data_IF_810986851921
#
_entry.id   IF_810986851921
#
_cell.length_a   1.000
_cell.length_b   1.000
_cell.length_c   1.000
_cell.angle_alpha   90.00
_cell.angle_beta   90.00
_cell.angle_gamma   90.00
#
_symmetry.space_group_name_H-M   'P 1'
#
loop_
_entity.id
_entity.type
_entity.pdbx_description
1 polymer ?
#
# COMPACT_ATOMS: atom_id res chain seq x y z
N UNK A 1 -29.18 22.39 28.31
CA UNK A 1 -29.66 21.82 27.03
C UNK A 1 -30.26 20.45 27.23
N UNK A 2 -30.95 19.45 26.58
CA UNK A 2 -31.57 18.27 26.50
C UNK A 2 -30.73 17.11 26.10
N UNK A 3 -30.61 16.21 26.83
CA UNK A 3 -29.80 15.30 26.31
C UNK A 3 -30.14 15.14 24.97
N UNK A 4 -29.33 14.13 24.61
CA UNK A 4 -29.47 13.97 23.17
C UNK A 4 -29.54 11.95 23.02
N UNK A 5 -30.31 11.39 22.46
CA UNK A 5 -30.20 10.12 21.93
C UNK A 5 -29.00 10.05 21.07
N UNK A 6 -28.32 9.37 20.89
CA UNK A 6 -26.81 8.56 19.69
C UNK A 6 -26.89 7.74 19.88
N UNK A 7 -26.54 7.24 18.99
CA UNK A 7 -26.05 5.81 18.00
C UNK A 7 -25.03 5.79 17.45
N UNK A 8 -23.94 5.02 18.03
CA UNK A 8 -22.88 4.72 17.41
C UNK A 8 -23.13 2.89 16.65
N UNK A 9 -22.69 3.05 15.36
CA UNK A 9 -22.21 1.94 14.90
C UNK A 9 -20.67 1.83 14.73
N UNK A 10 -20.15 0.75 15.54
CA UNK A 10 -18.75 0.11 14.95
C UNK A 10 -18.53 -1.29 14.86
N UNK A 11 -18.26 -1.57 13.45
CA UNK A 11 -18.73 -2.87 12.82
C UNK A 11 -20.21 -3.27 13.37
N UNK A 12 -20.28 -4.57 13.07
CA UNK A 12 -21.35 -5.30 13.38
C UNK A 12 -22.51 -5.01 14.79
N UNK A 13 -21.61 -4.36 15.45
CA UNK A 13 -22.12 -3.64 16.83
C UNK A 13 -22.81 -2.05 17.28
N UNK A 14 -23.91 -2.16 17.42
CA UNK A 14 -24.57 -0.91 17.36
C UNK A 14 -24.82 -0.56 19.12
N UNK A 15 -24.57 0.84 19.05
CA UNK A 15 -24.34 1.33 20.40
C UNK A 15 -25.36 2.42 20.79
N UNK A 16 -26.24 2.32 21.56
CA UNK A 16 -26.97 3.29 22.34
C UNK A 16 -26.86 4.06 23.35
N UNK A 17 -26.41 5.39 23.40
CA UNK A 17 -26.04 5.84 24.63
C UNK A 17 -26.82 8.11 24.22
N UNK A 18 -26.91 8.51 25.72
CA UNK A 18 -27.03 9.43 26.23
C UNK A 18 -26.00 10.59 25.73
N UNK A 19 -25.92 11.24 24.83
CA UNK A 19 -25.24 12.79 24.56
C UNK A 19 -25.37 13.85 25.67
N UNK A 20 -24.56 14.62 26.39
CA UNK A 20 -24.50 15.53 27.16
C UNK A 20 -24.16 16.77 26.61
N UNK A 21 -24.77 17.58 25.64
CA UNK A 21 -24.40 18.73 25.30
C UNK A 21 -23.85 19.77 26.02
N UNK A 22 -22.45 20.05 26.64
CA UNK A 22 -21.38 20.92 27.23
C UNK A 22 -21.12 22.65 26.56
N UNK A 23 -21.65 22.36 25.30
CA UNK A 23 -21.45 23.68 25.00
C UNK A 23 -21.78 23.75 23.19
N UNK A 24 -22.02 24.64 22.76
CA UNK A 24 -22.52 24.73 21.31
C UNK A 24 -21.62 24.39 20.29
N UNK A 25 -21.00 23.39 20.74
CA UNK A 25 -20.10 22.73 19.57
C UNK A 25 -19.24 21.63 20.50
N UNK A 26 -19.50 21.27 21.63
CA UNK A 26 -19.32 20.67 22.59
C UNK A 26 -20.08 19.54 22.90
N UNK A 27 -19.89 18.23 23.32
CA UNK A 27 -20.72 16.94 23.98
C UNK A 27 -19.96 16.35 24.69
N UNK A 28 -20.55 15.69 26.05
CA UNK A 28 -19.63 15.07 26.68
C UNK A 28 -20.34 14.17 26.00
N UNK A 29 -19.52 12.67 26.09
CA UNK A 29 -19.27 11.19 25.99
C UNK A 29 -19.11 10.32 27.49
N UNK A 30 -20.14 9.79 27.75
CA UNK A 30 -20.69 8.69 28.44
C UNK A 30 -18.57 8.44 28.94
N UNK A 31 -18.45 7.67 30.03
CA UNK A 31 -17.37 7.54 30.65
C UNK A 31 -16.94 6.23 29.70
N UNK A 32 -18.34 5.16 29.85
CA UNK A 32 -18.18 3.67 29.06
C UNK A 32 -17.52 3.80 27.50
N UNK A 33 -17.69 5.21 27.13
CA UNK A 33 -16.95 5.07 25.53
C UNK A 33 -15.51 5.52 25.95
N UNK A 34 -14.83 6.21 26.59
CA UNK A 34 -13.65 7.15 27.42
C UNK A 34 -13.11 5.41 27.26
N UNK A 35 -13.95 4.33 28.33
CA UNK A 35 -12.84 3.42 28.70
C UNK A 35 -13.15 2.29 28.02
N UNK A 36 -13.75 2.18 26.90
CA UNK A 36 -13.54 0.82 25.83
C UNK A 36 -12.21 0.48 25.24
N UNK A 37 -11.73 -0.48 26.11
CA UNK A 37 -10.57 -0.56 24.97
C UNK A 37 -10.40 -0.52 23.48
N UNK A 38 -9.86 1.17 22.76
CA UNK A 38 -9.80 1.21 21.79
C UNK A 38 -8.65 0.27 20.93
N UNK A 39 -8.38 -1.07 21.29
CA UNK A 39 -7.68 -2.13 20.98
C UNK A 39 -7.43 -3.18 21.91
N UNK A 40 -7.11 -4.03 21.31
CA UNK A 40 -7.46 -5.74 21.31
C UNK A 40 -6.39 -5.95 21.95
N UNK A 41 -5.59 -5.35 21.50
CA UNK A 41 -4.07 -6.30 22.44
C UNK A 41 -3.53 -4.97 22.49
N UNK A 42 -2.50 -5.17 23.81
CA UNK A 42 -1.45 -4.55 24.55
C UNK A 42 -0.55 -4.44 24.07
N UNK A 43 -0.05 -2.93 24.03
CA UNK A 43 1.13 -2.49 23.47
C UNK A 43 2.04 -1.60 24.57
N UNK A 44 2.99 -1.43 24.55
CA UNK A 44 3.96 -1.31 25.69
C UNK A 44 4.90 -0.77 24.55
N UNK A 45 5.54 0.89 24.91
CA UNK A 45 6.41 1.65 25.35
C UNK A 45 7.71 1.08 24.71
N UNK A 46 8.85 1.15 24.29
CA UNK A 46 10.08 0.59 23.86
C UNK A 46 10.92 2.12 23.95
N UNK A 47 10.66 3.09 23.45
CA UNK A 47 11.71 4.37 23.37
C UNK A 47 11.56 5.39 24.10
N UNK A 48 12.31 5.10 25.37
CA UNK A 48 12.19 5.69 27.02
C UNK A 48 11.87 4.33 28.01
N UNK A 49 11.80 3.74 27.70
CA UNK A 49 11.82 2.36 28.99
C UNK A 49 12.99 1.56 29.07
N UNK A 50 13.44 1.29 30.73
CA UNK A 50 14.68 1.42 31.04
C UNK A 50 15.01 -0.34 31.01
N UNK A 51 13.59 -1.25 30.78
CA UNK A 51 13.73 -2.45 30.40
C UNK A 51 14.48 -2.96 29.24
N UNK A 52 14.16 -2.36 28.21
CA UNK A 52 13.76 -2.73 26.79
C UNK A 52 14.46 -1.92 25.78
N UNK A 53 15.25 -0.84 26.43
CA UNK A 53 15.64 0.40 25.87
C UNK A 53 17.09 -0.52 24.93
N UNK A 54 17.44 -1.73 24.89
CA UNK A 54 17.91 -1.89 24.09
C UNK A 54 17.58 -2.53 22.84
N UNK A 55 16.23 -2.50 22.40
CA UNK A 55 15.37 -3.42 21.35
C UNK A 55 15.02 -2.77 20.32
N UNK A 56 15.70 -2.99 18.98
CA UNK A 56 15.80 -2.81 17.97
C UNK A 56 15.37 -3.15 16.78
N UNK A 57 15.06 -2.76 15.84
CA UNK A 57 15.04 -3.61 14.52
C UNK A 57 15.62 -3.34 13.57
N UNK A 58 15.91 -4.85 12.84
CA UNK A 58 17.07 -4.62 11.87
C UNK A 58 15.51 -4.83 10.40
N UNK A 59 15.79 -3.61 9.42
CA UNK A 59 14.88 -4.06 8.02
C UNK A 59 15.27 -4.20 6.96
N UNK A 60 14.79 -4.88 6.16
CA UNK A 60 14.87 -5.18 5.02
C UNK A 60 13.92 -5.02 3.65
N UNK A 61 14.23 -4.25 2.82
CA UNK A 61 13.21 -3.97 1.69
C UNK A 61 13.70 -4.97 0.30
N UNK A 62 12.63 -5.46 -0.38
CA UNK A 62 13.60 -6.31 -1.64
C UNK A 62 12.62 -5.06 -2.48
N UNK A 63 13.47 -4.65 -3.36
CA UNK A 63 13.07 -3.48 -4.17
C UNK A 63 13.43 -3.95 -5.95
N UNK A 64 12.82 -3.03 -7.09
CA UNK A 64 13.21 -3.35 -8.22
C UNK A 64 12.97 -2.05 -8.47
N UNK A 65 14.10 -0.61 -8.98
CA UNK A 65 14.31 0.60 -8.94
C UNK A 65 15.54 0.48 -10.23
N UNK A 66 14.36 1.05 -11.39
CA UNK A 66 15.25 1.26 -13.06
C UNK A 66 16.41 2.78 -12.83
N UNK A 67 16.01 3.65 -11.53
CA UNK A 67 16.99 4.54 -11.41
C UNK A 67 17.87 4.62 -10.41
N UNK A 68 18.40 3.33 -9.99
CA UNK A 68 19.43 2.79 -9.02
C UNK A 68 20.73 2.89 -9.83
N UNK A 69 21.68 4.06 -8.79
CA UNK A 69 23.13 4.30 -9.53
C UNK A 69 23.99 2.46 -10.13
N UNK A 70 23.75 1.64 -9.99
CA UNK A 70 24.17 0.30 -10.54
C UNK A 70 23.30 0.37 -12.00
N UNK A 71 24.69 0.54 -12.82
CA UNK A 71 24.65 0.48 -13.97
C UNK A 71 24.07 -0.64 -14.70
N UNK A 72 24.35 -1.71 -14.10
CA UNK A 72 24.47 -3.37 -14.47
C UNK A 72 22.76 -3.61 -14.60
N UNK A 73 22.24 -3.29 -13.12
CA UNK A 73 21.48 -3.94 -12.73
C UNK A 73 19.93 -2.53 -13.53
N UNK A 74 19.90 -1.75 -13.81
CA UNK A 74 19.64 -0.60 -14.20
C UNK A 74 19.24 -1.22 -15.58
N UNK A 75 20.76 -1.36 -16.80
CA UNK A 75 20.59 -2.16 -17.94
C UNK A 75 19.68 -3.04 -17.75
N UNK A 76 19.58 -4.15 -17.12
CA UNK A 76 18.53 -5.62 -16.68
C UNK A 76 17.41 -5.27 -16.75
N UNK A 77 17.09 -4.35 -15.79
CA UNK A 77 15.47 -4.11 -15.84
C UNK A 77 15.01 -3.68 -17.14
N UNK A 78 15.83 -2.53 -17.69
CA UNK A 78 15.77 -1.76 -19.06
C UNK A 78 15.48 -3.04 -19.78
N UNK A 79 16.48 -4.21 -20.25
CA UNK A 79 16.39 -5.25 -21.16
C UNK A 79 15.10 -6.15 -21.17
N UNK A 80 14.81 -6.24 -19.94
CA UNK A 80 13.16 -7.07 -19.18
C UNK A 80 12.40 -6.63 -19.86
N UNK A 81 12.14 -4.79 -19.51
CA UNK A 81 10.86 -4.12 -19.82
C UNK A 81 11.09 -4.03 -21.45
N UNK A 82 11.96 -3.80 -22.20
CA UNK A 82 12.34 -3.65 -23.37
C UNK A 82 11.60 -4.78 -24.21
N UNK A 83 12.34 -6.31 -23.82
CA UNK A 83 11.86 -7.27 -24.54
C UNK A 83 10.29 -7.48 -24.05
N UNK A 84 10.15 -7.61 -22.93
CA UNK A 84 8.07 -7.51 -22.75
C UNK A 84 7.47 -6.48 -24.12
N UNK A 85 7.71 -5.46 -23.68
CA UNK A 85 7.15 -4.32 -24.40
C UNK A 85 7.06 -5.15 -26.60
N UNK A 86 8.66 -5.18 -26.42
CA UNK A 86 8.37 -5.83 -27.86
C UNK A 86 7.97 -6.93 -28.30
N UNK A 87 7.87 -7.93 -26.87
CA UNK A 87 6.72 -9.15 -27.40
C UNK A 87 5.41 -9.11 -27.33
N UNK A 88 4.91 -7.95 -26.97
CA UNK A 88 3.67 -7.76 -27.13
C UNK A 88 3.51 -6.47 -28.40
N UNK A 89 4.34 -5.96 -28.67
CA UNK A 89 4.29 -5.52 -30.65
C UNK A 89 4.54 -6.39 -30.80
N UNK A 90 5.02 -7.49 -31.37
CA UNK A 90 5.09 -8.29 -32.43
C UNK A 90 4.57 -9.52 -32.38
N UNK A 91 3.97 -10.22 -30.82
CA UNK A 91 3.42 -11.31 -31.00
C UNK A 91 2.06 -11.39 -30.61
N UNK A 92 1.68 -9.93 -29.98
CA UNK A 92 0.46 -9.93 -29.22
C UNK A 92 -0.43 -9.00 -30.45
N UNK A 93 0.47 -8.49 -31.62
CA UNK A 93 -0.01 -7.45 -32.07
C UNK A 93 -0.65 -6.17 -31.88
N UNK A 94 -0.22 -5.81 -30.83
CA UNK A 94 -0.34 -4.23 -29.85
C UNK A 94 0.21 -3.05 -31.33
N UNK A 95 -0.23 -2.14 -31.27
CA UNK A 95 0.59 -0.70 -31.85
C UNK A 95 1.03 -0.17 -31.49
N UNK A 96 1.09 0.30 -29.81
CA UNK A 96 1.62 0.19 -28.73
C UNK A 96 1.88 -0.36 -27.54
N UNK A 97 3.19 -0.64 -26.67
CA UNK A 97 3.40 -0.70 -26.02
C UNK A 97 4.34 -0.47 -25.26
N UNK A 98 4.01 -0.07 -23.26
CA UNK A 98 4.68 0.81 -22.99
C UNK A 98 4.47 0.33 -21.26
N UNK A 99 5.78 -0.31 -20.66
CA UNK A 99 5.57 -0.70 -19.38
C UNK A 99 6.33 0.54 -18.07
N UNK A 100 5.81 1.12 -17.50
CA UNK A 100 6.07 2.06 -16.65
C UNK A 100 6.20 1.42 -15.14
N UNK A 101 7.27 1.53 -14.51
CA UNK A 101 7.67 1.04 -13.00
C UNK A 101 7.33 2.55 -12.21
N UNK A 102 6.39 2.34 -11.14
CA UNK A 102 5.81 3.37 -10.07
C UNK A 102 7.21 3.78 -9.62
N UNK A 103 8.00 5.46 -9.43
CA UNK A 103 8.87 6.01 -8.49
C UNK A 103 7.78 6.91 -7.40
N UNK A 104 6.24 6.54 -7.65
CA UNK A 104 5.56 7.33 -6.89
C UNK A 104 5.19 9.25 -6.96
N UNK A 105 5.50 9.49 -8.15
CA UNK A 105 5.22 11.13 -8.89
C UNK A 105 3.46 10.60 -9.43
N UNK A 106 3.19 9.40 -9.58
CA UNK A 106 1.86 9.50 -10.63
C UNK A 106 0.86 10.15 -10.36
N UNK A 107 0.61 11.03 -10.91
CA UNK A 107 -0.52 11.98 -10.79
C UNK A 107 -1.83 11.68 -11.49
N UNK A 108 -1.51 10.63 -12.72
CA UNK A 108 -2.67 9.86 -13.73
C UNK A 108 -3.55 9.61 -12.88
N UNK A 109 -4.90 9.80 -12.11
CA UNK A 109 -6.27 9.23 -11.96
C UNK A 109 -6.69 8.00 -12.38
N UNK A 110 -6.39 7.59 -13.20
CA UNK A 110 -6.86 6.15 -13.69
C UNK A 110 -5.75 5.23 -13.24
N UNK A 111 -4.23 5.67 -13.17
CA UNK A 111 -3.08 4.80 -12.71
C UNK A 111 -3.66 4.71 -10.95
N UNK A 112 -3.76 5.54 -10.06
CA UNK A 112 -4.17 5.73 -9.13
C UNK A 112 -5.82 4.92 -8.82
N UNK A 113 -6.67 4.54 -9.42
CA UNK A 113 -7.30 3.86 -9.71
C UNK A 113 -7.28 2.42 -10.06
N UNK A 114 -6.32 2.19 -10.50
CA UNK A 114 -5.49 0.60 -10.63
C UNK A 114 -4.79 0.62 -9.83
N UNK A 115 -4.03 1.30 -9.30
CA UNK A 115 -3.58 1.11 -8.19
C UNK A 115 -4.33 0.56 -6.75
N UNK A 116 -5.33 1.28 -6.45
CA UNK A 116 -6.40 1.33 -5.30
C UNK A 116 -6.64 -0.42 -5.49
N UNK A 117 -7.47 -0.39 -6.50
CA UNK A 117 -8.36 -1.87 -7.32
C UNK A 117 -7.68 -2.67 -7.48
N UNK A 118 -6.65 -2.57 -8.09
CA UNK A 118 -5.84 -4.11 -8.23
C UNK A 118 -6.04 -4.59 -9.67
N UNK A 119 -6.96 -4.02 -10.43
CA UNK A 119 -7.82 -4.40 -11.38
C UNK A 119 -7.05 -3.73 -12.75
N UNK A 120 -7.20 -5.06 -13.52
CA UNK A 120 -6.95 -3.99 -15.52
C UNK A 120 -7.84 -2.72 -15.14
N UNK A 121 -7.61 -1.46 -15.96
CA UNK A 121 -8.39 -0.71 -16.91
C UNK A 121 -8.45 -0.62 -18.09
N UNK A 122 -9.29 -1.05 -18.97
CA UNK A 122 -9.61 -1.80 -20.03
C UNK A 122 -11.03 -0.40 -20.77
N UNK A 123 -10.43 -0.25 -22.09
CA UNK A 123 -11.11 0.46 -22.76
C UNK A 123 -11.38 -0.32 -24.36
N UNK A 124 -12.71 -1.47 -24.20
CA UNK A 124 -12.93 -2.01 -25.33
C UNK A 124 -12.87 -1.73 -26.13
N UNK A 125 -13.95 -0.96 -26.66
CA UNK A 125 -14.19 -0.13 -27.61
C UNK A 125 -14.18 1.51 -27.47
N UNK A 126 -13.44 2.21 -28.48
CA UNK A 126 -13.07 3.43 -27.65
C UNK A 126 -14.42 4.09 -28.64
N UNK A 127 -15.14 4.07 -29.69
CA UNK A 127 -16.45 4.03 -30.11
C UNK A 127 -17.49 3.88 -29.20
N UNK A 128 -17.76 3.28 -28.32
CA UNK A 128 -18.76 2.16 -27.01
C UNK A 128 -17.91 1.58 -26.31
N UNK A 129 -18.09 2.99 -25.27
CA UNK A 129 -17.72 2.87 -23.99
C UNK A 129 -18.46 1.98 -22.73
N UNK A 130 -19.77 1.60 -23.29
CA UNK A 130 -20.78 0.85 -22.52
C UNK A 130 -19.97 -0.79 -22.56
N UNK A 131 -19.22 -1.60 -23.33
CA UNK A 131 -18.95 -2.38 -22.73
C UNK A 131 -18.29 -2.49 -20.98
N UNK A 132 -19.38 -3.78 -20.84
CA UNK A 132 -18.98 -4.00 -19.49
C UNK A 132 -18.19 -5.64 -19.25
N UNK A 133 -17.38 -5.70 -18.63
CA UNK A 133 -16.72 -6.78 -17.71
C UNK A 133 -16.40 -6.88 -16.15
N UNK A 134 -16.70 -7.25 -15.36
CA UNK A 134 -16.36 -7.62 -13.96
C UNK A 134 -15.23 -8.21 -13.42
N UNK A 135 -14.16 -8.77 -14.82
CA UNK A 135 -12.67 -8.83 -14.07
C UNK A 135 -11.76 -7.58 -14.48
N UNK A 136 -12.22 -6.56 -14.83
CA UNK A 136 -11.57 -5.22 -15.20
C UNK A 136 -12.49 -3.89 -14.95
N UNK A 137 -12.10 -3.35 -15.08
CA UNK A 137 -12.04 -1.50 -14.68
C UNK A 137 -12.99 -0.67 -15.84
N UNK A 138 -13.70 -0.24 -15.68
CA UNK A 138 -13.99 0.68 -17.04
C UNK A 138 -14.62 2.07 -16.81
N UNK A 139 -14.60 2.69 -17.92
CA UNK A 139 -14.91 4.44 -17.46
C UNK A 139 -16.19 4.48 -16.36
N UNK A 140 -16.95 3.38 -16.39
CA UNK A 140 -18.07 3.51 -15.30
C UNK A 140 -17.43 3.59 -13.79
N UNK A 141 -16.60 2.75 -13.76
CA UNK A 141 -15.46 2.93 -12.40
C UNK A 141 -14.71 4.08 -12.08
N UNK A 142 -14.04 4.17 -13.38
CA UNK A 142 -13.29 5.89 -12.80
C UNK A 142 -14.38 6.84 -12.66
N UNK A 143 -15.48 7.22 -13.48
CA UNK A 143 -16.43 8.07 -13.14
C UNK A 143 -17.13 8.47 -11.55
N UNK A 144 -17.14 6.92 -11.22
CA UNK A 144 -17.12 6.24 -10.05
C UNK A 144 -16.20 7.24 -8.83
N UNK A 145 -15.14 6.72 -9.15
CA UNK A 145 -13.98 7.07 -8.48
C UNK A 145 -13.60 8.44 -8.15
N UNK A 146 -13.66 9.74 -9.19
CA UNK A 146 -13.36 10.60 -9.48
C UNK A 146 -14.71 11.49 -8.74
N UNK A 147 -15.93 10.84 -8.68
CA UNK A 147 -17.08 11.52 -7.50
C UNK A 147 -16.69 11.10 -6.33
N UNK A 148 -16.40 10.19 -6.05
CA UNK A 148 -15.81 9.70 -4.68
C UNK A 148 -14.50 10.34 -4.11
N UNK A 149 -13.69 11.08 -4.77
CA UNK A 149 -12.78 11.91 -4.60
C UNK A 149 -13.01 13.73 -4.74
N UNK A 150 -14.14 13.70 -4.80
CA UNK A 150 -14.67 15.44 -4.51
C UNK A 150 -14.70 15.79 -5.83
N UNK A 151 -14.40 15.16 -6.89
CA UNK A 151 -14.22 15.90 -8.60
C UNK A 151 -15.78 16.00 -8.28
N UNK A 152 -15.89 17.66 -8.96
CA UNK A 152 -17.36 17.78 -9.34
C UNK A 152 -17.61 17.43 -10.86
N UNK A 153 -18.78 17.01 -11.36
CA UNK A 153 -19.32 15.95 -12.41
C UNK A 153 -18.84 16.71 -13.56
N UNK A 154 -18.86 18.12 -13.76
CA UNK A 154 -18.66 18.74 -14.83
C UNK A 154 -17.17 18.75 -15.40
N UNK A 155 -16.22 18.68 -14.26
CA UNK A 155 -14.90 18.42 -14.29
C UNK A 155 -14.45 17.28 -14.88
N UNK A 156 -15.25 16.01 -14.86
CA UNK A 156 -15.29 14.81 -14.68
C UNK A 156 -15.50 14.72 -16.50
N UNK A 157 -16.94 14.97 -17.17
CA UNK A 157 -17.74 15.16 -18.46
C UNK A 157 -16.23 15.74 -19.34
N UNK A 158 -15.64 16.92 -18.63
CA UNK A 158 -14.72 17.69 -19.49
C UNK A 158 -13.79 16.86 -19.95
N UNK A 159 -12.88 16.43 -18.96
CA UNK A 159 -12.10 15.75 -18.64
C UNK A 159 -12.06 13.96 -19.42
N UNK A 160 -13.12 13.40 -19.69
CA UNK A 160 -13.67 12.27 -20.71
C UNK A 160 -14.07 12.95 -22.39
N UNK A 161 -14.47 14.20 -22.54
CA UNK A 161 -14.61 14.48 -23.92
C UNK A 161 -13.22 15.24 -24.21
N UNK A 162 -11.92 15.49 -23.60
CA UNK A 162 -11.05 15.51 -23.68
C UNK A 162 -10.27 13.93 -24.46
N UNK A 163 -10.65 12.82 -23.59
CA UNK A 163 -9.79 11.70 -23.84
C UNK A 163 -10.21 10.91 -25.24
N UNK A 164 -11.96 11.21 -25.20
CA UNK A 164 -12.48 11.02 -26.26
C UNK A 164 -11.95 11.65 -27.80
N UNK A 165 -11.69 12.93 -27.51
CA UNK A 165 -11.23 13.34 -28.67
C UNK A 165 -9.52 12.65 -28.79
N UNK A 166 -9.54 12.84 -27.80
CA UNK A 166 -7.55 12.06 -27.96
C UNK A 166 -7.70 10.73 -28.63
N UNK A 167 -8.71 9.84 -28.09
CA UNK A 167 -8.78 8.70 -29.05
C UNK A 167 -9.27 8.83 -30.76
N UNK A 168 -10.15 9.48 -31.02
CA UNK A 168 -10.66 9.87 -32.31
C UNK A 168 -8.91 10.67 -33.01
N UNK A 169 -8.84 11.46 -32.95
CA UNK A 169 -7.61 12.14 -33.00
C UNK A 169 -6.55 11.27 -33.52
N UNK A 170 -6.01 10.75 -32.94
CA UNK A 170 -5.21 9.54 -32.90
C UNK A 170 -5.76 8.37 -33.54
N UNK A 171 -6.91 7.87 -33.87
CA UNK A 171 -7.52 6.32 -34.11
C UNK A 171 -7.15 5.46 -33.25
N UNK A 172 -7.11 5.64 -32.60
CA UNK A 172 -7.35 4.62 -30.70
C UNK A 172 -7.97 4.03 -30.77
N UNK A 173 -8.23 2.24 -31.12
CA UNK A 173 -9.86 1.90 -31.36
C UNK A 173 -9.62 1.52 -29.87
N UNK A 174 -8.59 0.72 -29.08
CA UNK A 174 -8.89 0.10 -27.62
C UNK A 174 -7.41 0.55 -27.14
N UNK A 175 -7.77 0.43 -25.37
CA UNK A 175 -6.84 0.69 -24.73
C UNK A 175 -6.96 -0.19 -23.53
N UNK A 176 -5.72 -0.58 -23.06
CA UNK A 176 -5.70 -1.23 -21.60
C UNK A 176 -4.59 -1.01 -20.66
N UNK A 177 -4.84 -0.72 -19.42
CA UNK A 177 -4.16 -0.72 -18.62
C UNK A 177 -3.56 -1.47 -17.74
N UNK A 178 -3.16 -2.75 -17.42
CA UNK A 178 -2.98 -3.74 -16.65
C UNK A 178 -1.47 -3.42 -15.43
N UNK A 179 -2.26 -3.61 -13.99
CA UNK A 179 -1.01 -3.91 -13.12
C UNK A 179 0.04 -4.73 -12.90
N UNK A 180 1.09 -4.26 -12.71
CA UNK A 180 2.14 -5.11 -12.44
C UNK A 180 2.25 -5.53 -11.22
N UNK A 181 1.45 -6.45 -10.48
CA UNK A 181 1.38 -6.72 -9.08
C UNK A 181 2.49 -7.45 -8.81
N UNK A 182 3.43 -7.09 -7.13
CA UNK A 182 3.92 -7.81 -6.60
C UNK A 182 3.48 -8.16 -4.92
N UNK A 183 3.18 -8.98 -4.37
CA UNK A 183 3.21 -9.35 -3.32
C UNK A 183 1.93 -8.17 -2.42
N UNK A 184 0.77 -8.31 -3.37
CA UNK A 184 -0.65 -7.28 -3.03
C UNK A 184 -0.20 -5.92 -3.11
N UNK A 185 1.03 -5.04 -3.99
CA UNK A 185 1.36 -3.98 -4.12
C UNK A 185 1.60 -3.52 -5.64
N UNK A 186 1.22 -2.89 -6.16
CA UNK A 186 1.30 -2.55 -7.77
C UNK A 186 2.19 -2.07 -7.96
N UNK A 187 3.48 -2.61 -8.79
CA UNK A 187 4.84 -1.56 -8.67
C UNK A 187 5.15 -0.66 -9.95
N UNK A 188 4.17 -1.11 -10.78
CA UNK A 188 3.70 -0.21 -11.86
C UNK A 188 2.79 -0.98 -12.68
N UNK A 189 2.83 -0.30 -14.23
CA UNK A 189 1.51 -0.99 -14.99
C UNK A 189 2.19 -1.39 -16.32
N UNK A 190 1.61 -2.00 -17.24
CA UNK A 190 1.75 -2.30 -18.93
C UNK A 190 0.33 -1.52 -19.18
N UNK A 191 0.76 -0.41 -20.15
CA UNK A 191 -0.31 0.11 -21.43
C UNK A 191 -0.37 -0.35 -22.76
N UNK A 192 -1.17 -0.94 -23.10
CA UNK A 192 -1.12 -1.33 -24.80
C UNK A 192 -2.40 -0.45 -25.09
N UNK A 193 -2.34 -0.42 -26.16
CA UNK A 193 -3.18 0.61 -27.17
C UNK A 193 -3.12 -0.48 -28.89
N UNK A 194 -4.28 -0.64 -28.89
CA UNK A 194 -4.37 -0.75 -30.55
C UNK A 194 -5.24 0.08 -31.55
N UNK A 195 -4.43 0.31 -32.48
CA UNK A 195 -5.25 1.16 -33.64
C UNK A 195 -6.19 0.58 -34.64
N UNK A 196 -6.06 -1.11 -34.35
CA UNK A 196 -6.29 -1.51 -36.10
C UNK A 196 -7.93 -2.39 -35.47
N UNK A 197 -7.59 -3.08 -34.21
CA UNK A 197 -8.34 -4.06 -33.33
C UNK A 197 -9.16 -3.33 -32.03
N UNK A 198 -10.37 -4.00 -31.91
CA UNK A 198 -10.93 -4.23 -30.68
C UNK A 198 -10.44 -5.34 -29.66
N UNK A 199 -9.73 -4.49 -28.50
CA UNK A 199 -9.65 -5.99 -27.41
C UNK A 199 -10.66 -6.17 -26.97
N UNK A 200 -10.63 -7.96 -27.12
CA UNK A 200 -11.51 -8.82 -26.18
C UNK A 200 -11.02 -9.47 -25.30
N UNK A 201 -12.05 -9.83 -23.98
CA UNK A 201 -12.07 -10.01 -23.07
C UNK A 201 -10.25 -11.22 -23.06
N UNK A 202 -10.36 -12.34 -24.12
CA UNK A 202 -9.14 -13.30 -24.34
C UNK A 202 -8.00 -12.26 -24.49
N UNK A 203 -8.09 -11.12 -24.52
CA UNK A 203 -6.61 -10.09 -24.79
C UNK A 203 -6.30 -9.61 -23.41
N UNK A 204 -7.44 -9.30 -22.93
CA UNK A 204 -7.33 -8.84 -21.10
C UNK A 204 -6.03 -10.28 -20.54
N UNK A 205 -7.18 -11.66 -20.53
CA UNK A 205 -6.27 -12.70 -19.81
C UNK A 205 -5.18 -12.51 -20.07
N UNK A 206 -4.55 -12.93 -21.17
CA UNK A 206 -3.24 -12.89 -22.14
C UNK A 206 -2.69 -11.86 -21.37
N UNK A 207 -3.30 -10.30 -21.60
CA UNK A 207 -1.99 -9.14 -21.24
C UNK A 207 -1.73 -9.41 -19.31
N UNK A 208 -3.10 -10.25 -18.51
CA UNK A 208 -2.36 -10.29 -17.08
C UNK A 208 -1.72 -11.61 -16.75
N UNK A 209 -1.69 -12.58 -17.39
CA UNK A 209 -0.41 -13.71 -17.94
C UNK A 209 0.97 -12.83 -17.96
N UNK A 210 0.84 -12.00 -18.78
CA UNK A 210 2.66 -11.34 -19.20
C UNK A 210 2.38 -10.49 -18.18
N UNK A 211 1.93 -9.70 -17.56
CA UNK A 211 2.29 -8.66 -16.48
C UNK A 211 2.33 -9.62 -15.21
N UNK A 212 2.12 -11.01 -14.84
CA UNK A 212 2.73 -11.81 -13.74
C UNK A 212 3.86 -12.44 -13.93
N UNK A 213 3.99 -12.35 -15.62
CA UNK A 213 5.27 -13.16 -15.62
C UNK A 213 6.68 -11.70 -15.38
N UNK A 214 6.14 -10.88 -16.23
CA UNK A 214 6.82 -9.52 -16.23
C UNK A 214 7.18 -9.70 -14.53
N UNK A 215 6.27 -9.39 -13.75
CA UNK A 215 6.87 -9.63 -12.42
C UNK A 215 7.82 -10.48 -11.97
N UNK A 216 7.39 -12.08 -12.20
CA UNK A 216 8.50 -12.84 -11.63
C UNK A 216 9.66 -12.61 -12.38
N UNK A 217 9.90 -12.53 -13.51
CA UNK A 217 11.26 -11.90 -14.57
C UNK A 217 11.64 -10.72 -13.40
N UNK A 218 11.39 -9.66 -13.42
CA UNK A 218 11.70 -8.52 -12.36
C UNK A 218 11.97 -8.92 -11.66
N UNK A 219 11.29 -9.48 -10.53
CA UNK A 219 11.81 -9.68 -9.07
C UNK A 219 12.83 -11.36 -8.95
N UNK A 220 13.01 -12.10 -9.90
CA UNK A 220 13.87 -13.00 -9.93
C UNK A 220 15.44 -12.16 -10.50
N UNK A 221 15.15 -11.81 -11.11
CA UNK A 221 16.63 -11.43 -11.82
C UNK A 221 17.07 -10.19 -11.87
N UNK A 222 15.93 -8.96 -11.29
CA UNK A 222 16.37 -7.70 -10.85
C UNK A 222 16.03 -7.25 -9.64
N UNK A 223 15.40 -7.90 -8.43
CA UNK A 223 15.12 -7.37 -7.60
C UNK A 223 16.62 -7.45 -6.38
N UNK A 224 17.07 -6.64 -5.60
CA UNK A 224 17.74 -6.21 -4.77
C UNK A 224 17.26 -5.63 -3.50
N UNK A 225 18.20 -5.91 -2.14
CA UNK A 225 17.85 -6.06 -0.81
C UNK A 225 18.46 -5.24 -0.78
N UNK A 226 17.72 -4.16 -0.07
CA UNK A 226 17.85 -2.92 0.79
C UNK A 226 18.37 -3.29 2.60
N UNK A 227 19.36 -3.52 2.91
CA UNK A 227 19.06 -4.05 4.78
C UNK A 227 19.79 -2.53 5.55
N UNK A 228 18.77 -2.38 6.22
CA UNK A 228 19.18 -1.36 7.23
C UNK A 228 20.72 -1.43 7.90
N UNK A 229 22.03 -0.59 7.55
CA UNK A 229 22.91 -0.52 8.04
C UNK A 229 23.24 -0.44 9.53
N UNK A 230 21.95 0.41 10.35
CA UNK A 230 22.26 1.04 11.84
C UNK A 230 21.27 0.05 12.00
N UNK A 231 20.63 0.13 13.09
CA UNK A 231 19.88 -0.26 14.27
C UNK A 231 18.77 0.55 14.12
N UNK A 232 17.23 0.26 13.80
CA UNK A 232 15.91 1.29 13.60
C UNK A 232 15.35 0.99 15.06
N UNK A 233 15.26 2.27 15.82
CA UNK A 233 14.65 2.71 17.06
C UNK A 233 12.84 2.08 16.42
N UNK A 234 12.51 0.93 17.58
CA UNK A 234 11.07 0.75 17.88
C UNK A 234 10.85 1.51 18.94
N UNK A 235 9.46 2.36 18.77
CA UNK A 235 8.84 3.56 18.93
C UNK A 235 7.89 2.77 20.19
N UNK A 236 7.14 2.04 19.81
CA UNK A 236 6.34 1.07 20.20
C UNK A 236 5.82 -0.27 19.97
N UNK A 237 5.40 -1.14 20.67
CA UNK A 237 5.02 -2.32 19.82
C UNK A 237 3.93 -2.70 20.79
N UNK A 238 3.47 -3.95 20.05
CA UNK A 238 2.42 -4.64 20.22
C UNK A 238 2.26 -6.31 19.01
N UNK A 239 1.21 -7.50 19.80
CA UNK A 239 1.45 -8.77 18.74
C UNK A 239 1.46 -8.77 17.40
N UNK A 240 0.60 -7.70 16.77
CA UNK A 240 0.26 -7.51 15.65
C UNK A 240 1.06 -6.38 14.78
N UNK A 241 1.71 -5.96 15.88
CA UNK A 241 3.06 -5.09 14.80
C UNK A 241 3.53 -4.06 15.68
N UNK A 242 4.23 -3.02 14.69
CA UNK A 242 5.13 -2.08 15.52
C UNK A 242 5.35 -0.31 15.19
N UNK A 243 5.51 0.45 15.65
CA UNK A 243 5.68 2.14 15.40
C UNK A 243 7.11 1.96 15.17
N UNK A 244 7.67 2.50 14.22
CA UNK A 244 9.02 2.07 13.72
C UNK A 244 9.79 3.37 13.76
N UNK A 245 10.73 4.10 13.86
CA UNK A 245 11.67 5.12 13.51
C UNK A 245 12.83 4.67 12.62
N UNK A 246 12.90 5.93 11.21
CA UNK A 246 13.65 5.02 10.62
C UNK A 246 14.58 5.77 10.20
N UNK A 247 15.69 5.72 10.95
CA UNK A 247 16.88 6.56 10.54
C UNK A 247 17.70 7.05 9.22
N UNK A 248 17.73 5.59 8.57
CA UNK A 248 18.18 5.99 7.29
C UNK A 248 17.49 6.28 6.15
N UNK A 249 18.63 7.24 5.83
CA UNK A 249 17.81 8.40 4.48
C UNK A 249 17.48 7.10 3.16
N UNK A 250 18.06 6.53 2.83
CA UNK A 250 18.17 5.45 1.65
C UNK A 250 17.06 4.48 1.51
N UNK A 251 16.47 4.40 2.70
CA UNK A 251 15.23 3.85 2.72
C UNK A 251 13.59 4.59 2.70
N UNK A 252 13.91 6.31 2.59
CA UNK A 252 12.80 7.15 2.74
C UNK A 252 12.08 6.69 1.03
N UNK A 253 12.97 7.03 0.31
CA UNK A 253 12.14 6.40 -1.36
C UNK A 253 11.30 5.61 -1.55
N UNK A 254 11.64 4.28 -0.45
CA UNK A 254 11.22 3.27 -0.88
C UNK A 254 10.15 3.01 -0.24
N UNK A 255 10.16 3.37 1.54
CA UNK A 255 8.66 3.28 2.38
C UNK A 255 7.56 3.89 1.73
N UNK A 256 7.72 5.06 0.57
CA UNK A 256 6.57 5.55 -0.35
C UNK A 256 6.15 4.15 -1.24
N UNK A 257 6.82 3.70 -1.80
CA UNK A 257 6.78 2.84 -2.68
C UNK A 257 6.35 1.54 -2.90
N UNK A 258 6.75 0.70 -1.14
CA UNK A 258 6.63 -0.62 -1.06
C UNK A 258 5.86 -0.06 0.33
N UNK A 259 4.36 -1.35 0.36
CA UNK A 259 3.87 -1.39 1.65
C UNK A 259 4.78 -2.64 2.07
N UNK A 260 5.18 -3.59 2.03
CA UNK A 260 5.63 -4.72 2.40
C UNK A 260 7.28 -4.36 2.68
N UNK A 261 7.75 -5.03 3.98
CA UNK A 261 8.81 -5.41 4.95
C UNK A 261 9.47 -6.56 5.30
N UNK A 262 10.76 -7.10 5.28
CA UNK A 262 11.05 -7.87 6.20
C UNK A 262 11.27 -6.92 7.58
N UNK A 263 11.46 -7.66 9.22
CA UNK A 263 11.36 -6.90 9.82
C UNK A 263 12.02 -8.06 10.70
N UNK A 264 13.57 -7.48 11.32
CA UNK A 264 13.83 -8.79 12.11
C UNK A 264 13.70 -7.88 13.88
N UNK A 265 13.43 -8.41 15.00
CA UNK A 265 13.26 -7.53 15.72
C UNK A 265 13.92 -8.51 16.76
N UNK A 266 14.93 -7.71 17.55
CA UNK A 266 16.00 -8.01 18.06
C UNK A 266 15.72 -7.67 19.28
N UNK A 267 15.56 -8.26 20.48
CA UNK A 267 15.20 -8.53 22.05
C UNK A 267 16.27 -8.04 22.49
N UNK A 268 16.50 -7.25 24.12
CA UNK A 268 17.48 -7.40 24.90
C UNK A 268 18.67 -8.22 25.29
N UNK A 269 17.95 -9.52 25.16
CA UNK A 269 18.47 -11.04 25.38
C UNK A 269 19.07 -11.08 24.11
N UNK A 270 19.08 -10.74 23.33
CA UNK A 270 19.55 -11.23 21.85
C UNK A 270 18.95 -12.09 20.97
N UNK A 271 17.74 -12.99 21.77
CA UNK A 271 16.83 -13.48 21.05
C UNK A 271 16.31 -12.74 20.05
N UNK A 272 16.23 -13.27 18.63
CA UNK A 272 15.63 -12.34 17.47
C UNK A 272 14.16 -12.99 16.87
N UNK A 273 13.12 -12.55 16.61
CA UNK A 273 11.80 -12.73 15.55
C UNK A 273 12.33 -11.85 14.29
N UNK A 274 11.87 -12.73 13.47
CA UNK A 274 11.82 -12.47 11.81
C UNK A 274 10.33 -13.02 11.33
N UNK A 275 9.92 -11.82 10.64
CA UNK A 275 8.74 -11.60 10.17
C UNK A 275 8.34 -10.46 9.06
N UNK A 276 7.56 -10.68 8.67
CA UNK A 276 6.91 -10.04 7.08
C UNK A 276 6.07 -8.60 8.10
N UNK A 277 6.48 -7.39 7.26
CA UNK A 277 5.17 -6.42 8.02
C UNK A 277 5.35 -5.86 6.34
N UNK A 278 3.50 -5.35 6.99
CA UNK A 278 3.24 -4.09 5.92
C UNK A 278 3.07 -2.99 6.88
N UNK A 279 3.63 -1.92 5.92
CA UNK A 279 3.46 -0.36 6.47
C UNK A 279 1.81 -0.47 6.05
N UNK A 280 1.48 0.29 7.33
CA UNK A 280 -0.19 0.40 7.45
C UNK A 280 -0.20 2.11 7.67
N UNK A 281 0.76 3.12 7.72
CA UNK A 281 1.08 4.28 8.24
C UNK A 281 2.61 4.83 7.99
N UNK A 282 2.55 6.11 7.14
CA UNK A 282 3.61 6.94 7.74
C UNK A 282 3.27 7.62 8.14
N UNK A 283 4.12 8.57 9.31
CA UNK A 283 3.74 9.59 9.89
C UNK A 283 4.57 10.82 9.66
N UNK A 284 4.39 12.28 10.14
CA UNK A 284 5.62 13.00 10.06
C UNK A 284 6.83 12.73 10.72
N UNK A 285 7.60 13.58 9.64
CA UNK A 285 8.73 13.11 10.29
C UNK A 285 9.28 13.38 11.87
N UNK A 286 10.00 13.22 12.33
CA UNK A 286 10.91 13.75 13.71
C UNK A 286 11.05 15.12 13.68
N UNK A 287 11.36 15.74 14.69
CA UNK A 287 12.79 16.88 14.27
C UNK A 287 13.76 16.93 13.88
N UNK A 288 14.44 15.79 13.39
CA UNK A 288 15.25 15.21 13.36
C UNK A 288 15.75 15.30 11.51
N UNK A 289 14.49 14.71 10.81
CA UNK A 289 14.27 14.28 10.02
C UNK A 289 13.90 12.97 9.75
N UNK A 290 14.06 12.34 11.03
CA UNK A 290 13.49 10.56 10.70
C UNK A 290 12.23 10.30 10.32
N UNK A 291 11.86 9.03 9.46
CA UNK A 291 10.51 8.71 9.05
C UNK A 291 10.14 7.74 10.10
N UNK A 292 9.08 8.27 10.77
CA UNK A 292 7.78 7.49 11.31
C UNK A 292 6.97 6.66 10.51
N UNK A 293 7.13 4.93 10.75
CA UNK A 293 6.71 3.89 9.72
C UNK A 293 5.65 3.38 11.04
N UNK A 294 4.00 3.48 10.63
CA UNK A 294 3.38 1.87 11.72
C UNK A 294 3.09 1.05 10.64
N UNK A 295 3.76 -0.14 10.90
CA UNK A 295 3.66 -1.33 10.42
C UNK A 295 2.64 -2.46 11.08
N UNK A 296 2.31 -3.05 10.23
CA UNK A 296 1.30 -4.89 10.65
C UNK A 296 2.47 -5.63 10.57
N UNK A 297 2.64 -7.02 11.74
CA UNK A 297 2.88 -7.98 11.24
C UNK A 297 2.01 -8.74 10.48
N UNK A 298 2.91 -9.54 9.55
CA UNK A 298 1.88 -10.59 8.48
C UNK A 298 0.90 -12.01 9.55
N UNK A 299 -0.12 -11.58 9.04
CA UNK A 299 -1.09 -13.16 9.85
C UNK A 299 -0.17 -14.25 9.77
N UNK A 300 0.26 -14.48 8.93
CA UNK A 300 1.64 -15.75 8.54
C UNK A 300 2.80 -16.09 9.46
N UNK A 301 2.73 -14.90 10.47
CA UNK A 301 4.05 -14.90 11.77
C UNK A 301 3.92 -16.30 12.29
N UNK A 302 4.58 -16.79 12.36
CA UNK A 302 4.86 -18.27 12.93
C UNK A 302 4.19 -18.29 14.55
N UNK A 303 3.55 -19.21 14.67
CA UNK A 303 2.84 -19.45 15.93
C UNK A 303 3.42 -19.26 17.35
N UNK A 304 5.22 -19.90 17.32
CA UNK A 304 6.13 -19.42 18.35
C UNK A 304 6.39 -18.71 18.85
N UNK A 305 6.72 -17.80 17.50
CA UNK A 305 7.30 -16.15 17.47
C UNK A 305 6.28 -15.59 17.24
N UNK A 306 4.61 -15.64 17.06
CA UNK A 306 3.72 -14.63 17.52
C UNK A 306 3.48 -15.19 19.71
N UNK A 307 3.67 -16.47 19.65
CA UNK A 307 3.45 -16.52 21.40
C UNK A 307 4.77 -15.84 22.01
N UNK A 308 6.28 -16.31 21.58
CA UNK A 308 7.42 -15.39 22.30
C UNK A 308 7.07 -13.94 22.56
N UNK A 309 6.64 -13.00 21.40
CA UNK A 309 6.22 -11.22 21.65
C UNK A 309 4.88 -11.40 22.53
N UNK A 310 4.41 -12.25 22.66
CA UNK A 310 2.61 -12.11 23.36
C UNK A 310 3.36 -12.09 25.08
N UNK A 311 4.48 -13.47 25.13
CA UNK A 311 4.84 -13.71 26.54
C UNK A 311 5.61 -12.12 27.14
N UNK A 312 6.53 -11.85 26.32
CA UNK A 312 7.63 -11.13 26.06
C UNK A 312 6.51 -9.75 26.73
N UNK A 313 5.37 -8.98 26.01
CA UNK A 313 4.95 -7.88 26.26
C UNK A 313 3.99 -8.04 27.38
N UNK A 314 3.47 -9.39 27.75
CA UNK A 314 2.84 -9.40 29.07
C UNK A 314 3.99 -9.33 30.10
N UNK A 315 5.07 -9.82 29.89
CA UNK A 315 6.42 -9.76 31.10
C UNK A 315 6.70 -8.08 31.46
N UNK A 316 6.91 -7.61 30.44
CA UNK A 316 7.69 -5.88 30.21
C UNK A 316 5.76 -5.28 31.36
N UNK A 317 4.71 -5.51 30.80
CA UNK A 317 3.53 -4.58 31.30
C UNK A 317 3.49 -5.22 33.05
N UNK A 318 4.02 -6.27 33.13
CA UNK A 318 4.17 -7.22 34.65
C UNK A 318 5.07 -5.93 35.90
N UNK A 319 5.70 -5.76 35.03
CA UNK A 319 7.38 -5.06 35.68
C UNK A 319 6.79 -3.43 35.38
N UNK A 320 6.22 -2.79 34.37
CA UNK A 320 5.82 -1.96 34.61
C UNK A 320 4.75 -1.44 35.76
N UNK A 321 3.86 -2.45 35.90
CA UNK A 321 2.97 -2.47 37.14
C UNK A 321 3.31 -3.10 38.08
N UNK A 322 4.69 -3.66 38.69
CA UNK A 322 4.85 -3.55 39.68
C UNK A 322 6.08 -2.40 40.36
N UNK A 323 6.23 -1.54 39.22
CA UNK A 323 6.96 -0.63 39.77
C UNK A 323 6.24 0.79 40.33
N UNK A 324 4.71 0.68 39.99
CA UNK A 324 3.85 1.39 39.88
C UNK A 324 3.34 1.56 41.62
N UNK A 325 3.38 -0.25 42.02
CA UNK A 325 2.87 -0.19 43.81
C UNK A 325 4.09 -0.55 44.53
N UNK A 326 5.44 -0.04 44.13
CA UNK A 326 6.29 -0.27 45.50
C UNK A 326 6.65 1.26 45.36
#
# INVERSE_FOLDING_TARGET
MRPLEAEVVMGANVFLFTAIPVGEKSISLPDAIKSHPKRKAVRIKVAGNPFISRMYAIVTLKVVDPSIQDEELSRKIHLILTTIESTLIRSENYDIAKITLFDGTEKNPVLSLVKEKQKPFVVFDTFNFSIKDETVLTYEDYVKYMNESGVDSKGILAQLDKLKEFYRKHGIRSEATVPLIFEDEVIGVIKVVSLKEVMSKPNVIRLNQLAIKAVDDLFTKCAFEIISKNPQTIIDIGVNGAKIEISEPDFYKYLRLMKRMYIQIIFPDETMIKTMATIVNIYDPTPEGHKLIGIRFSANMDWKDKNKLDEFIQSVVRLQNSELLA
#
